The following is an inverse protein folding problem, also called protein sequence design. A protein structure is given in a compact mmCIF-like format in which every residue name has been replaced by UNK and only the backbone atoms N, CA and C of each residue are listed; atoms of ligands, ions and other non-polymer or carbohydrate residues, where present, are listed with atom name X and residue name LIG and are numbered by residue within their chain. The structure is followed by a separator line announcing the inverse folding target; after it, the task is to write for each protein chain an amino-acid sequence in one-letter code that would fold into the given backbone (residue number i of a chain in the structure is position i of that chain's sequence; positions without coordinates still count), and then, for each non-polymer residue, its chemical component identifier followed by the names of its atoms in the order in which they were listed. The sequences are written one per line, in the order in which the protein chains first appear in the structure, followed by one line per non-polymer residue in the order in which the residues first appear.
data_IF_831696566756
#
_entry.id   IF_831696566756
#
_cell.length_a   1.000
_cell.length_b   1.000
_cell.length_c   1.000
_cell.angle_alpha   90.00
_cell.angle_beta   90.00
_cell.angle_gamma   90.00
#
_symmetry.space_group_name_H-M   'P 1'
#
loop_
_entity.id
_entity.type
_entity.pdbx_description
1 polymer ?
#
# COMPACT_ATOMS: atom_id res chain seq x y z
N UNK A 1 -14.08 -5.70 51.74
CA UNK A 1 -12.55 -5.27 51.18
C UNK A 1 -12.31 -6.38 50.68
N UNK A 2 -12.27 -7.80 50.84
CA UNK A 2 -11.73 -8.93 50.03
C UNK A 2 -12.67 -9.19 48.69
N UNK A 3 -13.75 -9.05 48.26
CA UNK A 3 -14.59 -9.32 47.29
C UNK A 3 -14.09 -8.19 46.33
N UNK A 4 -13.76 -7.21 46.56
CA UNK A 4 -13.36 -6.16 45.39
C UNK A 4 -11.70 -6.47 45.43
N UNK A 5 -10.49 -6.63 46.45
CA UNK A 5 -9.37 -7.72 45.68
C UNK A 5 -9.16 -8.40 45.16
N UNK A 6 -10.42 -9.03 45.26
CA UNK A 6 -10.51 -10.85 44.53
C UNK A 6 -11.21 -10.38 42.99
N UNK A 7 -12.09 -9.13 42.38
CA UNK A 7 -12.87 -8.97 41.49
C UNK A 7 -11.76 -8.04 40.76
N UNK A 8 -10.81 -7.27 41.40
CA UNK A 8 -9.29 -6.28 40.54
C UNK A 8 -8.70 -7.44 40.00
N UNK A 9 -7.84 -8.25 41.27
CA UNK A 9 -7.38 -9.35 40.62
C UNK A 9 -7.88 -10.36 39.14
N UNK A 10 -8.58 -10.67 39.24
CA UNK A 10 -9.91 -11.10 38.11
C UNK A 10 -9.55 -10.25 36.69
N UNK A 11 -9.92 -8.97 37.25
CA UNK A 11 -9.93 -8.28 35.90
C UNK A 11 -8.46 -7.83 35.20
N UNK A 12 -7.62 -7.43 36.38
CA UNK A 12 -5.89 -7.64 35.60
C UNK A 12 -5.59 -8.79 35.12
N UNK A 13 -5.59 -10.13 35.64
CA UNK A 13 -5.63 -11.08 34.74
C UNK A 13 -6.44 -11.55 33.95
N UNK A 14 -7.89 -11.26 33.37
CA UNK A 14 -8.38 -11.39 32.34
C UNK A 14 -7.75 -10.16 31.06
N UNK A 15 -7.51 -9.03 31.97
CA UNK A 15 -6.81 -8.00 30.74
C UNK A 15 -5.55 -8.68 30.09
N UNK A 16 -4.32 -9.18 31.40
CA UNK A 16 -3.58 -9.73 30.75
C UNK A 16 -3.84 -10.91 29.73
N UNK A 17 -4.65 -11.84 30.02
CA UNK A 17 -4.82 -12.85 29.03
C UNK A 17 -5.33 -12.23 27.62
N UNK A 18 -5.87 -11.22 28.39
CA UNK A 18 -6.57 -10.82 26.59
C UNK A 18 -5.84 -10.25 25.57
N UNK A 19 -4.32 -9.43 26.08
CA UNK A 19 -3.17 -9.04 25.71
C UNK A 19 -2.79 -9.87 24.97
N UNK A 20 -1.86 -10.98 26.16
CA UNK A 20 -0.95 -11.77 25.68
C UNK A 20 -1.11 -12.89 25.00
N UNK A 21 -2.17 -13.74 25.13
CA UNK A 21 -2.73 -14.93 24.38
C UNK A 21 -3.08 -14.55 22.87
N UNK A 22 -3.57 -13.77 22.46
CA UNK A 22 -3.26 -13.58 20.70
C UNK A 22 -1.94 -12.95 20.32
N UNK A 23 -1.42 -12.96 20.95
CA UNK A 23 0.37 -12.80 20.43
C UNK A 23 1.35 -13.81 20.39
N UNK A 24 0.70 -15.03 21.25
CA UNK A 24 1.39 -15.97 21.56
C UNK A 24 0.66 -17.85 21.01
N UNK A 25 -0.61 -17.13 20.75
CA UNK A 25 -1.19 -18.97 20.02
C UNK A 25 -1.15 -18.27 18.73
N UNK A 26 -0.82 -19.57 17.87
CA UNK A 26 -0.50 -19.02 16.17
C UNK A 26 -1.80 -19.12 15.68
N UNK A 27 -1.55 -18.28 14.73
CA UNK A 27 -2.41 -17.72 14.03
C UNK A 27 -3.51 -18.87 12.66
N UNK A 28 -5.08 -19.08 13.14
CA UNK A 28 -5.51 -20.24 12.55
C UNK A 28 -5.32 -19.85 10.86
N UNK A 29 -5.02 -21.31 10.30
CA UNK A 29 -4.44 -21.08 8.73
C UNK A 29 -5.46 -20.44 7.99
N UNK A 30 -6.93 -20.48 8.10
CA UNK A 30 -7.91 -19.80 7.63
C UNK A 30 -7.39 -18.13 7.66
N UNK A 31 -7.27 -17.78 8.86
CA UNK A 31 -6.93 -16.25 8.93
C UNK A 31 -5.90 -15.93 8.13
N UNK A 32 -5.00 -16.94 8.29
CA UNK A 32 -3.69 -16.98 7.51
C UNK A 32 -3.71 -16.20 6.05
N UNK A 33 -4.21 -17.26 5.82
CA UNK A 33 -4.78 -17.33 4.60
C UNK A 33 -5.64 -15.94 3.83
N UNK A 34 -5.91 -15.16 4.37
CA UNK A 34 -6.79 -13.99 4.05
C UNK A 34 -5.79 -13.22 4.00
N UNK A 35 -4.53 -12.84 4.09
CA UNK A 35 -3.21 -12.14 3.82
C UNK A 35 -2.70 -11.06 4.74
N UNK A 36 -3.49 -11.31 6.07
CA UNK A 36 -3.46 -10.54 7.11
C UNK A 36 -1.84 -11.03 8.07
N UNK A 37 -1.89 -11.78 8.05
CA UNK A 37 -0.68 -12.85 8.49
C UNK A 37 0.13 -13.47 7.29
N UNK A 38 1.72 -13.53 7.09
CA UNK A 38 2.66 -13.96 6.01
C UNK A 38 3.10 -15.22 7.09
N UNK A 39 2.31 -15.99 6.30
CA UNK A 39 2.34 -17.56 6.44
C UNK A 39 3.76 -18.20 5.98
N UNK A 40 4.10 -17.29 4.55
CA UNK A 40 5.28 -17.75 3.94
C UNK A 40 5.65 -16.58 3.74
N UNK A 41 6.72 -15.81 4.44
CA UNK A 41 7.26 -14.24 3.86
C UNK A 41 7.89 -14.68 2.27
N UNK A 42 8.50 -15.65 1.91
CA UNK A 42 9.40 -16.16 0.62
C UNK A 42 8.86 -16.49 -0.47
N UNK A 43 7.57 -16.88 -0.22
CA UNK A 43 6.58 -16.78 -1.34
C UNK A 43 5.51 -15.96 -1.86
N UNK A 44 5.46 -14.93 -0.76
CA UNK A 44 4.75 -13.57 -0.53
C UNK A 44 5.50 -12.94 -1.31
N UNK A 45 6.72 -12.99 -1.21
CA UNK A 45 7.90 -11.59 -2.05
C UNK A 45 8.29 -12.49 -2.73
N UNK A 46 8.20 -13.72 -3.12
CA UNK A 46 8.54 -14.27 -4.82
C UNK A 46 7.41 -13.76 -5.42
N UNK A 47 6.17 -13.76 -4.85
CA UNK A 47 4.73 -13.47 -5.89
C UNK A 47 4.67 -11.79 -6.09
N UNK A 48 5.01 -11.08 -5.08
CA UNK A 48 5.04 -9.66 -5.17
C UNK A 48 6.06 -9.36 -6.56
N UNK A 49 6.98 -9.79 -6.27
CA UNK A 49 8.24 -9.62 -7.26
C UNK A 49 7.94 -10.26 -8.62
N UNK A 50 6.94 -11.31 -9.00
CA UNK A 50 6.71 -11.38 -10.05
C UNK A 50 5.28 -10.95 -11.00
N UNK A 51 4.98 -9.60 -10.16
CA UNK A 51 3.78 -8.92 -10.60
C UNK A 51 5.09 -7.37 -11.12
N UNK A 52 4.52 -7.45 -12.93
CA UNK A 52 5.13 -6.72 -13.40
C UNK A 52 4.54 -5.43 -13.07
N UNK A 53 5.65 -4.53 -13.21
CA UNK A 53 5.50 -3.43 -13.10
C UNK A 53 4.45 -2.47 -13.50
N UNK A 54 3.60 -2.01 -12.98
CA UNK A 54 2.67 -1.11 -13.74
C UNK A 54 2.83 0.75 -13.44
N UNK A 55 3.49 0.99 -12.87
CA UNK A 55 4.34 2.51 -12.66
C UNK A 55 5.40 3.05 -12.56
N UNK A 56 5.52 3.53 -13.12
CA UNK A 56 7.31 4.33 -13.38
C UNK A 56 7.15 5.39 -11.95
N UNK A 57 8.93 5.73 -12.26
CA UNK A 57 8.63 7.15 -11.59
C UNK A 57 8.86 8.36 -12.80
N UNK A 58 8.27 9.63 -11.97
CA UNK A 58 7.92 10.48 -12.90
C UNK A 58 9.49 10.84 -13.77
N UNK A 59 10.64 10.63 -13.08
CA UNK A 59 11.53 10.87 -13.69
C UNK A 59 11.43 10.32 -14.82
N UNK A 60 11.40 8.50 -15.04
CA UNK A 60 11.45 8.32 -16.48
C UNK A 60 10.96 9.18 -17.65
N UNK A 61 9.42 9.92 -17.45
CA UNK A 61 9.11 10.54 -18.37
C UNK A 61 9.79 11.58 -19.01
N UNK A 62 11.01 12.37 -18.00
CA UNK A 62 12.03 13.10 -18.44
C UNK A 62 12.66 12.88 -20.29
N UNK A 63 12.76 11.85 -19.53
CA UNK A 63 13.83 11.19 -21.40
C UNK A 63 13.45 11.12 -22.72
N UNK A 64 12.06 11.11 -22.65
CA UNK A 64 11.39 11.46 -24.05
C UNK A 64 10.51 12.72 -23.79
N UNK A 65 9.46 13.30 -22.63
CA UNK A 65 9.26 14.38 -22.41
C UNK A 65 9.64 15.62 -21.73
N UNK A 66 10.81 16.14 -22.19
CA UNK A 66 11.61 17.49 -21.27
C UNK A 66 10.73 18.33 -21.37
N UNK A 67 10.16 19.12 -22.09
CA UNK A 67 9.16 20.23 -22.09
C UNK A 67 8.23 20.14 -20.65
N UNK A 68 7.67 18.94 -21.08
CA UNK A 68 6.67 18.36 -20.19
C UNK A 68 6.59 18.32 -19.14
N UNK A 69 7.97 17.74 -18.36
CA UNK A 69 8.43 17.56 -17.21
C UNK A 69 8.81 19.29 -16.54
N UNK A 70 9.56 19.96 -17.29
CA UNK A 70 9.82 20.91 -16.56
C UNK A 70 8.46 21.73 -16.61
N UNK A 71 7.94 21.92 -17.20
CA UNK A 71 6.70 22.91 -16.95
C UNK A 71 5.70 22.25 -15.58
N UNK A 72 5.90 20.70 -15.65
CA UNK A 72 5.50 19.75 -14.22
C UNK A 72 6.09 20.31 -13.55
N UNK A 73 7.21 20.41 -13.19
CA UNK A 73 8.34 20.47 -12.27
C UNK A 73 8.57 22.29 -11.61
N UNK A 74 7.98 22.85 -12.15
CA UNK A 74 7.47 24.15 -11.85
C UNK A 74 6.16 24.96 -11.27
N UNK A 75 5.34 23.49 -11.61
CA UNK A 75 3.98 23.86 -11.38
C UNK A 75 3.56 23.13 -9.50
N UNK A 76 2.10 24.14 -9.54
CA UNK A 76 1.74 23.41 -8.03
C UNK A 76 1.66 21.66 -7.88
N UNK A 77 1.99 21.58 -9.30
CA UNK A 77 1.47 19.85 -8.89
C UNK A 77 2.90 18.97 -9.07
N UNK A 78 4.04 19.36 -8.62
CA UNK A 78 5.10 18.96 -8.83
C UNK A 78 5.57 17.59 -7.76
N UNK A 79 4.77 17.51 -7.16
CA UNK A 79 4.58 16.03 -6.63
C UNK A 79 3.67 15.43 -6.73
N UNK A 80 2.77 15.36 -7.51
CA UNK A 80 1.90 14.41 -8.06
C UNK A 80 2.22 13.89 -9.49
N UNK A 81 2.52 12.47 -9.38
CA UNK A 81 3.02 11.70 -10.39
C UNK A 81 2.40 12.00 -11.38
N UNK A 82 2.79 12.29 -12.98
CA UNK A 82 2.31 11.90 -14.48
C UNK A 82 0.95 11.14 -14.27
N UNK A 83 1.52 9.58 -13.77
CA UNK A 83 0.42 8.82 -13.99
C UNK A 83 -0.97 8.49 -12.93
N UNK A 84 -0.61 9.69 -12.17
CA UNK A 84 -1.90 9.70 -11.30
C UNK A 84 -3.29 10.43 -12.32
N UNK A 85 -2.79 10.89 -13.36
CA UNK A 85 -3.91 11.61 -13.91
C UNK A 85 -3.63 10.88 -15.62
N UNK A 86 -2.45 10.19 -15.60
CA UNK A 86 -2.02 9.17 -17.23
C UNK A 86 -1.99 8.30 -16.90
N UNK A 87 -2.78 7.41 -16.18
CA UNK A 87 -3.10 6.12 -15.97
C UNK A 87 -1.41 5.44 -16.07
N UNK A 88 -1.54 3.91 -15.73
CA UNK A 88 -0.27 3.10 -15.72
C UNK A 88 0.20 3.64 -17.18
N UNK A 89 1.79 3.64 -17.39
CA UNK A 89 2.64 3.99 -18.42
C UNK A 89 3.10 2.80 -19.09
N UNK A 90 3.38 2.17 -18.11
CA UNK A 90 4.40 0.88 -18.57
C UNK A 90 4.29 0.38 -19.84
N UNK A 91 3.40 0.11 -20.47
CA UNK A 91 2.86 -0.16 -22.07
C UNK A 91 4.08 1.04 -22.75
N UNK A 92 3.21 2.02 -22.57
CA UNK A 92 3.89 3.40 -23.50
C UNK A 92 5.65 3.33 -23.62
N UNK A 93 5.98 3.28 -22.41
CA UNK A 93 7.12 3.42 -21.94
C UNK A 93 8.04 2.49 -23.07
N UNK A 94 7.28 0.63 -23.16
CA UNK A 94 7.66 -0.28 -24.02
C UNK A 94 7.90 -0.17 -25.32
N UNK A 95 6.90 1.16 -25.51
CA UNK A 95 6.95 0.95 -27.29
C UNK A 95 5.47 1.62 -27.56
N UNK A 96 4.31 1.11 -26.41
CA UNK A 96 3.26 1.27 -26.95
C UNK A 96 2.28 2.30 -26.80
N UNK A 97 0.96 1.82 -26.99
CA UNK A 97 0.21 3.43 -27.19
C UNK A 97 0.65 4.66 -26.01
N UNK A 98 -0.02 5.64 -26.56
CA UNK A 98 0.04 6.37 -25.36
C UNK A 98 -1.27 5.68 -24.26
N UNK A 99 -0.71 6.64 -22.91
CA UNK A 99 -1.82 5.89 -21.79
C UNK A 99 -3.20 6.81 -21.65
N UNK A 100 -4.50 6.41 -20.98
CA UNK A 100 -5.37 7.12 -20.87
C UNK A 100 -5.18 8.52 -20.23
N UNK A 101 -5.74 9.69 -20.54
CA UNK A 101 -5.74 10.79 -19.65
C UNK A 101 -6.72 11.13 -18.90
N UNK A 102 -7.39 11.47 -17.72
CA UNK A 102 -7.92 11.88 -16.77
C UNK A 102 -7.80 13.08 -16.61
N UNK A 103 -8.28 13.89 -17.67
CA UNK A 103 -8.50 15.11 -16.80
C UNK A 103 -9.54 15.98 -16.03
N UNK A 104 -10.26 15.13 -15.74
CA UNK A 104 -11.93 15.49 -15.22
C UNK A 104 -11.43 16.56 -13.47
N UNK A 105 -12.26 16.88 -12.95
CA UNK A 105 -12.14 17.59 -12.16
C UNK A 105 -12.84 17.01 -10.74
N UNK A 106 -13.28 15.63 -11.12
CA UNK A 106 -13.72 14.73 -10.31
C UNK A 106 -12.53 13.46 -9.70
N UNK A 107 -11.33 13.65 -11.04
CA UNK A 107 -9.88 12.79 -10.11
C UNK A 107 -9.37 13.73 -9.17
N UNK A 108 -9.58 15.14 -9.00
CA UNK A 108 -9.37 15.73 -7.86
C UNK A 108 -9.43 15.84 -6.62
N UNK A 109 -10.69 15.62 -6.72
CA UNK A 109 -11.83 16.07 -5.36
C UNK A 109 -11.44 15.19 -4.46
N UNK A 110 -10.17 14.17 -3.84
CA UNK A 110 -9.99 14.27 -2.48
C UNK A 110 -9.67 15.04 -1.70
#
# INVERSE_FOLDING_TARGET
MTHLKRAGLALVVLLIAIFIVPRIVPVPDILANFGFHKVDKEADQALWASLPIQYANTSVCNNCHQSDYTAWAGAGHRSVSCEACHAAASTHISGGPPPQVDASPLLCAI
#
